data_IF_198326226790
#
_entry.id   IF_198326226790
#
_cell.length_a   1.000
_cell.length_b   1.000
_cell.length_c   1.000
_cell.angle_alpha   90.00
_cell.angle_beta   90.00
_cell.angle_gamma   90.00
#
_symmetry.space_group_name_H-M   'P 1'
#
loop_
_entity.id
_entity.type
_entity.pdbx_description
1 polymer ?
#
# COMPACT_ATOMS: atom_id res chain seq x y z
N UNK A 1 11.80 27.28 15.91
CA UNK A 1 11.77 25.72 16.35
C UNK A 1 10.62 25.30 16.39
N UNK A 2 9.43 26.24 16.88
CA UNK A 2 7.95 26.01 16.04
C UNK A 2 7.62 25.47 14.80
N UNK A 3 7.89 26.44 13.61
CA UNK A 3 7.31 25.69 12.48
C UNK A 3 8.24 24.83 11.88
N UNK A 4 9.23 23.99 12.66
CA UNK A 4 9.93 23.10 11.90
C UNK A 4 9.08 21.77 12.31
N UNK A 5 8.99 21.98 13.62
CA UNK A 5 7.89 21.04 14.16
C UNK A 5 6.52 20.68 13.67
N UNK A 6 5.89 21.70 13.34
CA UNK A 6 4.66 21.71 12.28
C UNK A 6 4.85 21.06 11.43
N UNK A 7 5.92 21.11 10.23
CA UNK A 7 6.44 20.45 9.07
C UNK A 7 6.97 19.09 9.42
N UNK A 8 6.94 18.54 10.46
CA UNK A 8 7.58 17.30 10.99
C UNK A 8 6.33 16.50 11.17
N UNK A 9 5.48 17.31 11.98
CA UNK A 9 4.11 16.49 12.15
C UNK A 9 3.01 16.39 11.23
N UNK A 10 3.32 17.41 10.29
CA UNK A 10 2.20 17.56 8.75
C UNK A 10 2.73 16.35 8.34
N UNK A 11 4.09 16.18 7.76
CA UNK A 11 4.69 15.08 6.97
C UNK A 11 4.33 13.67 7.52
N UNK A 12 4.48 13.42 8.85
CA UNK A 12 4.11 11.78 10.10
C UNK A 12 2.46 11.70 9.79
N UNK A 13 1.94 12.80 10.16
CA UNK A 13 0.79 12.55 9.78
C UNK A 13 0.16 11.97 8.31
N UNK A 14 0.80 12.63 7.22
CA UNK A 14 0.18 12.66 6.04
C UNK A 14 0.55 11.07 5.64
N UNK A 15 2.03 10.54 6.06
CA UNK A 15 2.65 9.29 5.65
C UNK A 15 1.29 8.52 6.35
N UNK A 16 0.68 8.30 7.93
CA UNK A 16 0.24 7.30 8.28
C UNK A 16 -1.30 7.69 7.82
N UNK A 17 -1.88 8.69 7.20
CA UNK A 17 -3.45 8.52 6.77
C UNK A 17 -3.31 8.27 4.82
N UNK A 18 -1.45 7.73 4.45
CA UNK A 18 -1.46 6.85 3.20
C UNK A 18 -1.83 5.84 3.18
N UNK A 19 -0.76 5.51 4.86
CA UNK A 19 -0.71 3.53 5.19
C UNK A 19 -1.84 2.90 5.54
N UNK A 20 -3.28 3.81 5.46
CA UNK A 20 -4.24 3.21 6.33
C UNK A 20 -5.15 3.39 4.59
N UNK A 21 -4.76 3.91 3.96
CA UNK A 21 -5.94 3.46 2.59
C UNK A 21 -5.43 2.29 1.57
N UNK A 22 -4.40 1.82 2.13
CA UNK A 22 -4.62 0.02 1.49
C UNK A 22 -4.62 -0.86 2.63
N UNK A 23 -6.36 -1.82 3.01
CA UNK A 23 -6.49 -1.89 4.23
C UNK A 23 -7.84 -1.96 4.17
N UNK A 24 -8.88 -3.30 4.08
CA UNK A 24 -10.36 -3.05 3.36
C UNK A 24 -10.78 -2.60 4.62
N UNK A 25 -12.73 -2.05 4.47
CA UNK A 25 -13.63 -0.99 5.43
C UNK A 25 -13.57 -1.57 6.80
N UNK A 26 -13.53 -1.22 7.57
CA UNK A 26 -14.18 -1.67 8.83
C UNK A 26 -13.00 -1.45 10.67
N UNK A 27 -13.13 -0.40 11.01
CA UNK A 27 -13.25 -0.14 12.25
C UNK A 27 -13.03 1.37 12.45
N UNK A 28 -13.40 2.40 12.95
CA UNK A 28 -12.91 3.96 13.12
C UNK A 28 -12.74 3.32 14.68
N UNK A 29 -11.12 3.72 14.87
CA UNK A 29 -10.56 3.84 16.03
C UNK A 29 -10.52 5.74 16.56
N UNK A 30 -11.56 6.09 16.95
CA UNK A 30 -11.21 7.66 17.55
C UNK A 30 -10.49 7.81 18.63
N UNK A 31 -9.26 8.22 18.68
CA UNK A 31 -8.38 8.61 19.62
C UNK A 31 -8.77 9.74 20.49
N UNK A 32 -9.97 10.04 21.55
CA UNK A 32 -10.07 11.41 22.22
C UNK A 32 -8.75 11.94 23.23
N UNK A 33 -8.53 12.97 22.90
CA UNK A 33 -7.53 13.65 24.09
C UNK A 33 -8.25 13.22 25.12
N UNK A 34 -7.46 12.60 26.34
CA UNK A 34 -7.59 13.10 28.02
C UNK A 34 -6.22 12.86 28.65
N UNK A 35 -6.47 14.09 29.46
CA UNK A 35 -5.40 14.47 30.16
C UNK A 35 -6.01 14.16 31.67
N UNK A 36 -4.64 13.03 32.12
CA UNK A 36 -4.95 12.90 33.69
C UNK A 36 -3.59 13.18 33.85
N UNK A 37 -2.90 13.51 34.80
CA UNK A 37 -3.38 13.29 36.45
C UNK A 37 -3.25 11.92 37.23
N UNK A 38 -2.08 11.51 37.62
CA UNK A 38 -2.15 10.53 38.94
C UNK A 38 -0.91 10.27 39.37
N UNK A 39 -0.85 10.97 40.61
CA UNK A 39 -0.25 10.73 41.77
C UNK A 39 0.37 9.74 42.44
N UNK A 40 1.60 9.18 42.26
CA UNK A 40 2.25 8.44 43.43
C UNK A 40 3.38 9.01 44.07
N UNK A 41 3.06 8.29 45.57
CA UNK A 41 3.21 9.34 47.05
C UNK A 41 4.80 7.61 47.24
N UNK A 42 5.51 8.36 47.09
CA UNK A 42 6.97 7.96 48.02
C UNK A 42 7.64 8.05 49.57
N UNK A 43 6.94 7.14 50.72
CA UNK A 43 7.06 8.19 51.98
C UNK A 43 8.51 8.52 52.65
N UNK A 44 8.94 9.21 53.55
CA UNK A 44 9.92 9.32 54.35
C UNK A 44 11.21 9.09 54.25
N UNK A 45 11.76 9.48 54.36
CA UNK A 45 13.31 9.78 55.17
C UNK A 45 13.36 11.06 55.17
N UNK A 46 13.78 11.50 56.66
CA UNK A 46 13.97 12.93 57.01
C UNK A 46 15.41 12.75 57.16
N UNK A 47 15.45 14.20 57.21
CA UNK A 47 16.86 15.02 57.56
C UNK A 47 17.01 16.42 57.25
N UNK A 48 16.84 16.92 58.54
CA UNK A 48 16.56 18.63 58.59
C UNK A 48 17.86 19.19 58.56
N UNK A 49 17.80 19.83 58.15
CA UNK A 49 18.99 21.55 58.49
C UNK A 49 18.81 22.80 57.88
N UNK A 50 18.25 23.09 58.76
CA UNK A 50 17.37 24.54 59.53
C UNK A 50 18.36 25.87 58.56
N UNK A 51 17.50 26.65 58.38
CA UNK A 51 17.53 28.06 58.09
C UNK A 51 19.18 28.92 57.58
N UNK A 52 18.91 30.27 56.32
CA UNK A 52 18.69 31.32 56.99
C UNK A 52 19.39 32.04 56.09
N UNK A 53 18.79 33.23 55.68
CA UNK A 53 18.83 34.24 55.17
C UNK A 53 20.11 35.27 54.56
N UNK A 54 19.96 35.52 53.19
CA UNK A 54 20.40 37.19 52.79
C UNK A 54 19.62 37.40 51.71
N UNK A 55 19.05 38.41 51.32
CA UNK A 55 18.69 39.44 50.58
C UNK A 55 19.78 40.34 50.07
N UNK A 56 19.50 41.42 49.05
CA UNK A 56 20.54 42.16 48.80
C UNK A 56 22.19 42.43 48.81
N UNK A 57 22.92 42.83 47.08
CA UNK A 57 22.77 44.06 46.08
C UNK A 57 23.22 43.68 45.35
N UNK A 58 22.87 43.92 44.06
CA UNK A 58 23.69 45.21 43.26
C UNK A 58 25.26 45.65 42.47
N UNK A 59 24.77 44.93 41.43
CA UNK A 59 25.38 45.33 40.14
C UNK A 59 27.08 46.34 40.31
N UNK A 60 28.10 45.35 39.91
CA UNK A 60 28.85 46.23 38.86
C UNK A 60 30.35 46.78 39.03
N UNK A 61 31.24 46.08 38.22
CA UNK A 61 32.22 46.60 37.71
C UNK A 61 34.01 46.46 38.15
N UNK A 62 34.20 44.78 38.12
CA UNK A 62 35.38 45.16 38.13
C UNK A 62 35.84 44.21 36.55
N UNK A 63 35.72 44.63 35.77
CA UNK A 63 36.38 44.18 34.63
C UNK A 63 37.85 44.41 34.60
N UNK A 64 38.65 43.47 35.07
CA UNK A 64 40.01 43.47 34.44
C UNK A 64 41.28 42.22 34.03
N UNK A 65 40.89 41.31 32.92
CA UNK A 65 42.03 40.91 32.15
C UNK A 65 42.60 39.66 32.54
N UNK A 66 42.08 38.50 32.32
CA UNK A 66 43.03 37.31 32.02
C UNK A 66 42.85 36.80 30.13
N UNK A 67 43.92 36.80 29.73
CA UNK A 67 43.97 36.58 27.97
C UNK A 67 43.25 35.03 27.79
N UNK A 68 42.49 34.97 26.79
CA UNK A 68 42.86 33.71 25.68
C UNK A 68 42.50 32.65 26.04
N UNK A 69 41.26 32.55 25.59
CA UNK A 69 41.06 30.71 24.77
C UNK A 69 40.37 31.45 23.94
N UNK A 70 40.81 30.92 22.30
CA UNK A 70 40.18 30.95 21.40
C UNK A 70 39.38 29.97 21.53
N UNK A 71 38.46 29.63 22.46
CA UNK A 71 37.34 28.87 22.14
C UNK A 71 36.63 29.14 20.82
N UNK A 72 37.09 28.34 20.20
CA UNK A 72 35.92 28.33 18.81
C UNK A 72 34.70 28.83 18.63
N UNK A 73 34.37 29.67 17.91
CA UNK A 73 33.14 30.07 17.89
C UNK A 73 32.55 28.57 17.12
N UNK A 74 31.48 27.95 17.61
CA UNK A 74 31.17 26.83 17.38
C UNK A 74 29.96 27.28 16.64
N UNK A 75 30.11 27.01 15.14
CA UNK A 75 29.31 27.54 14.51
C UNK A 75 28.16 26.60 14.34
N UNK A 76 27.12 27.07 15.04
CA UNK A 76 25.70 26.71 15.48
C UNK A 76 25.53 26.57 14.37
N UNK A 77 25.25 27.58 13.21
CA UNK A 77 24.79 27.94 12.12
C UNK A 77 25.28 26.70 11.06
N UNK A 78 26.33 26.22 10.93
CA UNK A 78 27.24 25.33 9.91
C UNK A 78 26.54 23.94 10.42
N UNK A 79 26.82 23.62 12.31
CA UNK A 79 26.17 22.29 12.47
C UNK A 79 24.73 22.12 12.31
N UNK A 80 23.94 23.51 11.71
CA UNK A 80 22.28 22.97 11.83
C UNK A 80 22.54 22.68 10.43
N UNK A 81 23.20 23.42 9.02
CA UNK A 81 23.48 23.17 7.90
C UNK A 81 23.78 21.60 7.59
N UNK A 82 24.74 20.86 8.10
CA UNK A 82 24.89 19.55 8.04
C UNK A 82 23.99 18.53 8.72
N UNK A 83 23.57 18.78 9.64
CA UNK A 83 22.23 18.39 9.83
C UNK A 83 20.99 18.17 9.08
N UNK A 84 20.08 19.14 8.39
CA UNK A 84 19.48 19.16 7.47
C UNK A 84 19.78 18.99 6.06
N UNK A 85 21.45 18.65 5.57
CA UNK A 85 21.72 17.97 4.66
C UNK A 85 21.63 16.67 4.71
N UNK A 86 21.82 15.68 5.89
CA UNK A 86 21.59 14.75 6.38
C UNK A 86 20.56 13.91 6.23
N UNK A 87 19.48 15.14 7.01
CA UNK A 87 18.39 15.17 7.18
C UNK A 87 17.39 14.84 5.89
N UNK A 88 17.48 15.64 4.75
CA UNK A 88 17.69 15.50 3.42
C UNK A 88 17.56 14.29 2.53
N UNK A 89 18.79 14.20 3.29
CA UNK A 89 19.70 12.52 2.41
C UNK A 89 19.16 11.28 3.06
N UNK A 90 18.56 11.32 4.33
CA UNK A 90 17.81 9.81 5.27
C UNK A 90 16.42 9.93 4.28
N UNK A 91 15.61 10.91 4.13
CA UNK A 91 14.59 11.25 3.50
C UNK A 91 14.81 10.51 1.98
N UNK A 92 15.32 11.23 1.27
CA UNK A 92 15.48 10.59 -0.07
C UNK A 92 16.06 9.09 -0.33
N UNK A 93 16.83 8.63 1.06
CA UNK A 93 17.25 6.97 1.08
C UNK A 93 15.87 6.20 1.24
N UNK A 94 15.02 6.77 2.23
CA UNK A 94 13.43 6.22 2.49
C UNK A 94 12.89 6.50 1.47
N UNK A 95 12.43 7.13 0.70
CA UNK A 95 11.38 7.28 -0.66
C UNK A 95 12.58 6.85 -1.99
N UNK A 96 13.76 6.21 -1.79
CA UNK A 96 14.19 5.12 -2.74
C UNK A 96 13.62 4.02 -2.27
N UNK A 97 13.93 3.25 -0.97
CA UNK A 97 13.97 1.67 -0.55
C UNK A 97 11.86 1.86 -0.42
N UNK A 98 11.30 3.00 -0.34
CA UNK A 98 9.98 2.67 -0.25
C UNK A 98 9.53 2.52 -1.96
N UNK A 99 10.07 2.75 -2.53
CA UNK A 99 9.88 2.74 -4.60
C UNK A 99 10.17 1.32 -4.55
N UNK A 100 11.22 0.86 -4.19
CA UNK A 100 12.05 -0.03 -4.51
C UNK A 100 11.08 -1.33 -4.01
N UNK A 101 10.62 -1.44 -2.58
CA UNK A 101 10.09 -2.61 -2.11
C UNK A 101 8.32 -2.71 -3.07
N UNK A 102 7.48 -1.27 -3.16
CA UNK A 102 6.61 -1.19 -3.96
C UNK A 102 6.90 -2.01 -5.08
N UNK A 103 8.20 -1.62 -6.43
CA UNK A 103 8.09 -2.44 -7.20
C UNK A 103 8.55 -3.65 -7.15
N UNK A 104 9.02 -3.92 -6.20
CA UNK A 104 9.71 -5.75 -5.82
C UNK A 104 8.15 -6.31 -5.63
N UNK A 105 7.46 -5.96 -4.70
CA UNK A 105 5.86 -6.76 -4.65
C UNK A 105 4.99 -6.53 -5.68
N UNK A 106 4.76 -5.62 -6.87
CA UNK A 106 4.04 -5.51 -7.61
C UNK A 106 4.73 -6.62 -8.66
N UNK A 107 5.77 -6.61 -8.87
CA UNK A 107 6.43 -7.92 -9.59
C UNK A 107 6.80 -8.99 -9.10
N UNK A 108 7.00 -9.50 -7.83
CA UNK A 108 6.21 -10.56 -7.51
C UNK A 108 4.87 -11.17 -7.41
N UNK A 109 3.70 -9.84 -7.19
CA UNK A 109 2.57 -10.42 -7.56
C UNK A 109 2.46 -10.34 -8.83
N UNK A 110 2.79 -10.00 -9.93
CA UNK A 110 2.39 -10.43 -11.47
C UNK A 110 3.62 -11.88 -11.99
N UNK A 111 4.88 -11.81 -11.48
CA UNK A 111 5.51 -13.09 -11.80
C UNK A 111 4.68 -14.31 -10.87
N UNK A 112 3.54 -14.38 -9.95
CA UNK A 112 3.12 -15.38 -9.30
C UNK A 112 1.67 -15.27 -10.05
N UNK A 113 1.12 -14.72 -10.09
CA UNK A 113 -0.08 -14.46 -11.92
C UNK A 113 0.71 -15.29 -12.89
N UNK A 114 1.61 -14.98 -13.58
CA UNK A 114 1.89 -14.85 -14.87
C UNK A 114 2.52 -16.79 -14.50
N UNK A 115 2.67 -16.86 -13.74
CA UNK A 115 2.89 -18.68 -13.66
C UNK A 115 1.72 -19.62 -13.10
N UNK A 116 1.03 -19.33 -12.62
CA UNK A 116 -0.68 -19.45 -12.38
C UNK A 116 -0.91 -20.63 -13.24
N UNK A 117 -1.61 -21.21 -12.96
CA UNK A 117 -2.13 -22.61 -13.79
C UNK A 117 -3.20 -23.02 -13.74
N UNK A 118 -3.82 -22.79 -12.25
CA UNK A 118 -5.09 -23.03 -11.70
C UNK A 118 -5.36 -22.27 -11.04
N UNK A 119 -6.75 -21.84 -10.37
CA UNK A 119 -7.28 -21.59 -8.79
C UNK A 119 -6.55 -22.34 -7.72
N UNK A 120 -6.60 -21.06 -6.87
CA UNK A 120 -5.95 -21.76 -5.57
C UNK A 120 -7.20 -22.37 -4.81
N UNK A 121 -8.47 -22.14 -4.74
CA UNK A 121 -9.47 -22.70 -4.20
C UNK A 121 -10.56 -23.62 -4.41
N UNK A 122 -10.35 -23.94 -6.11
CA UNK A 122 -10.99 -24.73 -6.87
C UNK A 122 -9.94 -25.95 -6.73
N UNK A 123 -10.44 -27.25 -6.02
CA UNK A 123 -9.78 -28.92 -6.09
C UNK A 123 -10.17 -29.96 -7.19
N UNK A 124 -11.42 -29.47 -7.96
CA UNK A 124 -12.02 -29.94 -9.24
C UNK A 124 -10.77 -30.44 -10.48
N UNK A 125 -11.68 -30.85 -11.59
CA UNK A 125 -10.27 -30.88 -12.54
C UNK A 125 -10.22 -29.17 -13.48
N UNK A 126 -9.45 -29.02 -14.17
CA UNK A 126 -8.85 -27.51 -14.53
C UNK A 126 -8.97 -27.54 -16.02
N UNK A 127 -9.36 -26.34 -16.94
CA UNK A 127 -9.48 -26.36 -18.25
C UNK A 127 -8.13 -26.55 -18.76
N UNK A 128 -8.09 -27.19 -19.88
CA UNK A 128 -6.54 -27.33 -20.67
C UNK A 128 -7.39 -27.24 -22.15
N UNK A 129 -6.20 -27.33 -22.80
CA UNK A 129 -6.09 -27.40 -24.42
C UNK A 129 -6.91 -28.50 -25.28
N UNK A 130 -6.14 -29.72 -24.79
CA UNK A 130 -6.59 -31.31 -25.21
C UNK A 130 -8.26 -31.26 -24.46
N UNK A 131 -9.12 -30.89 -23.83
CA UNK A 131 -9.96 -32.12 -23.58
C UNK A 131 -11.11 -30.55 -24.24
N UNK A 132 -11.42 -29.07 -24.28
CA UNK A 132 -12.25 -28.74 -25.11
C UNK A 132 -12.59 -27.83 -23.83
N UNK A 133 -13.54 -28.68 -22.53
CA UNK A 133 -14.56 -28.25 -21.69
C UNK A 133 -14.14 -28.90 -20.73
N UNK A 134 -14.42 -28.20 -19.67
CA UNK A 134 -14.39 -28.60 -18.18
C UNK A 134 -15.41 -28.12 -17.42
N UNK A 135 -15.58 -28.71 -16.09
CA UNK A 135 -16.44 -28.27 -15.23
C UNK A 135 -16.10 -27.45 -13.93
N UNK A 136 -15.96 -26.20 -14.14
CA UNK A 136 -15.25 -25.14 -13.06
C UNK A 136 -16.09 -25.19 -12.04
N UNK A 137 -15.73 -24.17 -11.39
CA UNK A 137 -16.49 -23.72 -9.67
C UNK A 137 -17.55 -22.62 -10.22
N UNK A 138 -17.82 -22.44 -11.24
CA UNK A 138 -19.24 -21.74 -11.46
C UNK A 138 -19.71 -22.02 -12.75
N UNK A 139 -19.44 -23.59 -12.88
CA UNK A 139 -19.89 -24.31 -14.11
C UNK A 139 -19.40 -24.36 -14.92
N UNK A 140 -20.02 -24.79 -16.61
CA UNK A 140 -19.60 -25.14 -17.82
C UNK A 140 -18.16 -23.86 -17.98
N UNK A 141 -16.91 -24.96 -18.40
CA UNK A 141 -16.28 -23.78 -18.78
C UNK A 141 -15.49 -24.46 -20.11
N UNK A 142 -15.35 -23.42 -21.13
CA UNK A 142 -15.00 -23.77 -22.36
C UNK A 142 -13.70 -22.64 -22.75
N UNK A 143 -13.34 -22.53 -24.14
CA UNK A 143 -11.92 -21.50 -24.24
C UNK A 143 -12.25 -20.95 -25.41
N UNK A 144 -11.91 -19.69 -26.22
CA UNK A 144 -11.67 -19.30 -27.23
C UNK A 144 -10.82 -18.57 -27.45
N UNK A 145 -10.42 -18.15 -28.67
CA UNK A 145 -8.54 -17.40 -29.35
C UNK A 145 -9.52 -16.56 -30.00
N UNK A 146 -9.80 -15.07 -29.50
CA UNK A 146 -10.06 -14.36 -30.04
C UNK A 146 -8.98 -13.25 -29.97
N UNK A 147 -8.55 -11.93 -30.91
CA UNK A 147 -8.19 -11.18 -31.00
C UNK A 147 -8.76 -9.77 -29.91
N UNK A 148 -8.45 -9.64 -28.79
CA UNK A 148 -8.94 -9.17 -27.44
C UNK A 148 -8.92 -7.49 -27.67
N UNK A 149 -8.24 -6.92 -29.11
CA UNK A 149 -8.41 -5.56 -29.34
C UNK A 149 -9.66 -4.75 -29.36
N UNK A 150 -10.89 -5.18 -29.50
CA UNK A 150 -12.04 -4.76 -29.54
C UNK A 150 -12.81 -4.94 -28.33
N UNK A 151 -12.86 -5.93 -27.18
CA UNK A 151 -12.84 -5.90 -25.78
C UNK A 151 -12.29 -5.14 -25.37
N UNK A 152 -10.74 -4.87 -25.36
CA UNK A 152 -10.00 -4.43 -24.31
C UNK A 152 -10.66 -3.08 -24.46
N UNK A 153 -10.85 -2.04 -25.32
CA UNK A 153 -11.35 -0.99 -26.15
C UNK A 153 -12.94 -0.84 -25.21
N UNK A 154 -13.73 -2.01 -25.61
CA UNK A 154 -14.65 -1.69 -24.73
C UNK A 154 -15.04 -1.83 -23.16
N UNK A 155 -14.16 -2.28 -22.57
CA UNK A 155 -13.93 -2.23 -21.56
C UNK A 155 -13.53 -0.70 -20.76
N UNK A 156 -12.58 -0.48 -21.76
CA UNK A 156 -11.88 0.98 -21.51
C UNK A 156 -13.17 1.92 -21.40
N UNK A 157 -14.05 2.00 -22.52
CA UNK A 157 -15.16 2.87 -22.63
C UNK A 157 -15.92 2.24 -21.20
N UNK A 158 -16.10 1.57 -20.76
CA UNK A 158 -16.87 1.60 -19.65
C UNK A 158 -16.43 1.79 -18.21
N UNK A 159 -14.91 2.33 -18.16
CA UNK A 159 -14.36 2.64 -17.02
C UNK A 159 -13.34 1.67 -16.43
N UNK A 160 -13.67 0.68 -16.95
CA UNK A 160 -12.66 -0.57 -16.40
C UNK A 160 -11.35 -1.07 -17.39
N UNK A 161 -10.15 0.03 -16.42
CA UNK A 161 -8.74 0.53 -17.30
C UNK A 161 -7.70 -0.47 -16.73
N UNK A 162 -7.15 -1.62 -17.40
CA UNK A 162 -6.58 -2.16 -16.70
C UNK A 162 -5.50 -2.53 -18.26
N UNK A 163 -4.33 -3.40 -17.52
CA UNK A 163 -3.57 -3.85 -18.96
C UNK A 163 -3.59 -5.06 -19.16
N UNK A 164 -3.77 -5.53 -20.75
CA UNK A 164 -4.43 -6.18 -21.68
C UNK A 164 -2.77 -7.68 -21.53
N UNK A 165 -2.37 -8.59 -20.86
CA UNK A 165 -0.96 -9.77 -20.74
C UNK A 165 -2.07 -10.42 -21.54
N UNK A 166 -0.72 -11.97 -21.67
CA UNK A 166 -0.59 -13.38 -21.54
C UNK A 166 -0.47 -14.08 -20.41
N UNK A 167 -0.76 -14.84 -20.18
CA UNK A 167 0.09 -16.06 -18.79
C UNK A 167 0.35 -16.76 -19.40
N UNK A 168 1.39 -17.00 -18.75
CA UNK A 168 2.50 -18.35 -19.26
C UNK A 168 1.95 -19.57 -19.70
N UNK A 169 0.75 -20.07 -19.35
CA UNK A 169 -0.42 -20.67 -19.44
C UNK A 169 -1.47 -20.53 -20.91
N UNK A 170 -0.89 -19.50 -21.20
CA UNK A 170 -1.45 -18.93 -22.96
C UNK A 170 -3.33 -18.08 -22.02
N UNK A 171 -3.53 -18.29 -21.13
CA UNK A 171 -5.02 -17.46 -20.33
C UNK A 171 -4.44 -15.87 -20.66
N UNK A 172 -5.53 -15.06 -21.35
CA UNK A 172 -5.69 -13.84 -22.07
C UNK A 172 -5.65 -13.25 -20.27
N UNK A 173 -5.65 -12.20 -20.28
CA UNK A 173 -5.36 -11.21 -18.73
C UNK A 173 -6.10 -9.88 -18.87
N UNK A 174 -6.83 -9.50 -18.53
CA UNK A 174 -7.25 -7.90 -18.23
C UNK A 174 -7.12 -7.48 -16.27
N UNK A 175 -5.82 -6.70 -16.56
CA UNK A 175 -4.88 -6.58 -14.77
C UNK A 175 -4.60 -8.18 -13.87
N UNK A 176 -5.37 -8.21 -13.02
CA UNK A 176 -5.05 -9.46 -12.36
C UNK A 176 -6.12 -10.57 -13.00
N UNK A 177 -6.92 -10.44 -13.52
CA UNK A 177 -8.03 -11.31 -13.90
C UNK A 177 -8.01 -11.87 -15.01
N UNK A 178 -8.30 -13.39 -15.24
CA UNK A 178 -8.83 -13.86 -16.24
C UNK A 178 -10.21 -13.45 -17.25
N UNK A 179 -9.91 -13.01 -18.70
CA UNK A 179 -10.76 -12.81 -19.16
C UNK A 179 -11.42 -13.80 -19.85
N UNK A 180 -13.17 -13.42 -19.34
CA UNK A 180 -13.76 -14.67 -19.88
C UNK A 180 -15.18 -13.92 -20.47
N UNK A 181 -16.03 -14.67 -21.43
CA UNK A 181 -17.30 -14.39 -21.76
C UNK A 181 -17.88 -15.06 -21.34
N UNK A 182 -19.35 -14.16 -20.95
CA UNK A 182 -20.74 -14.83 -20.49
C UNK A 182 -21.43 -14.36 -21.03
N UNK A 183 -22.68 -15.19 -20.49
CA UNK A 183 -24.24 -14.34 -20.18
C UNK A 183 -24.34 -13.24 -19.47
N UNK A 184 -24.66 -12.16 -20.25
CA UNK A 184 -24.92 -10.98 -19.21
C UNK A 184 -25.97 -10.72 -18.70
N UNK A 185 -27.18 -11.22 -19.23
CA UNK A 185 -28.03 -11.37 -18.03
C UNK A 185 -27.85 -11.95 -16.71
N UNK A 186 -26.90 -12.56 -16.64
CA UNK A 186 -26.17 -13.83 -15.29
C UNK A 186 -25.31 -13.06 -14.59
N UNK A 187 -23.80 -12.58 -15.80
CA UNK A 187 -22.90 -12.03 -15.30
C UNK A 187 -22.74 -10.34 -16.22
N UNK A 188 -23.28 -9.25 -15.42
CA UNK A 188 -22.71 -7.96 -16.46
C UNK A 188 -21.11 -7.90 -16.43
N UNK A 189 -20.79 -7.45 -17.38
CA UNK A 189 -19.65 -6.87 -17.69
C UNK A 189 -18.85 -5.92 -16.46
N UNK A 190 -17.73 -6.64 -16.35
CA UNK A 190 -17.14 -6.22 -14.95
C UNK A 190 -17.01 -7.09 -13.94
N UNK A 191 -17.93 -8.35 -13.89
CA UNK A 191 -18.76 -9.40 -13.06
C UNK A 191 -17.12 -10.23 -12.76
N UNK A 192 -16.81 -10.50 -11.86
CA UNK A 192 -15.46 -11.43 -10.94
C UNK A 192 -16.16 -12.53 -10.68
N UNK A 193 -15.97 -13.83 -11.34
CA UNK A 193 -16.13 -14.95 -11.55
C UNK A 193 -15.32 -15.59 -11.32
N UNK A 194 -15.13 -17.06 -10.49
CA UNK A 194 -14.49 -17.74 -10.39
C UNK A 194 -14.14 -19.27 -11.47
N UNK A 195 -13.44 -19.24 -11.87
CA UNK A 195 -12.89 -20.20 -12.62
C UNK A 195 -11.71 -21.43 -12.51
N UNK A 196 -12.00 -22.46 -12.87
CA UNK A 196 -11.01 -23.61 -12.76
C UNK A 196 -9.28 -22.95 -12.76
N UNK A 197 -8.99 -22.03 -13.93
CA UNK A 197 -8.10 -21.17 -13.61
C UNK A 197 -7.41 -20.26 -13.09
N UNK A 198 -8.20 -19.68 -12.10
CA UNK A 198 -8.22 -18.37 -11.56
C UNK A 198 -9.46 -17.38 -11.57
N UNK A 199 -9.38 -16.35 -10.58
CA UNK A 199 -10.38 -15.70 -10.67
C UNK A 199 -10.41 -14.81 -12.42
N UNK A 200 -11.20 -14.80 -12.71
CA UNK A 200 -11.72 -14.57 -13.99
C UNK A 200 -12.57 -12.55 -13.74
N UNK A 201 -12.49 -11.96 -14.69
CA UNK A 201 -13.52 -10.71 -15.31
C UNK A 201 -14.52 -10.63 -16.54
N UNK A 202 -15.40 -10.74 -16.42
CA UNK A 202 -16.34 -10.86 -17.40
C UNK A 202 -16.14 -9.38 -18.17
N UNK A 203 -15.63 -9.72 -19.72
CA UNK A 203 -15.47 -8.47 -20.37
C UNK A 203 -16.28 -8.85 -21.68
N UNK A 204 -16.40 -9.82 -22.22
CA UNK A 204 -17.09 -10.39 -23.81
C UNK A 204 -18.61 -10.99 -23.45
N UNK A 205 -19.02 -11.74 -24.65
CA UNK A 205 -20.36 -12.28 -24.80
C UNK A 205 -20.31 -13.03 -25.94
N UNK A 206 -21.09 -13.94 -25.86
CA UNK A 206 -20.61 -15.01 -27.36
C UNK A 206 -22.37 -15.79 -27.27
N UNK A 207 -22.47 -16.89 -28.74
CA UNK A 207 -23.68 -17.66 -28.72
C UNK A 207 -23.63 -18.99 -28.15
N UNK A 208 -22.52 -19.19 -27.43
CA UNK A 208 -22.65 -20.14 -26.14
C UNK A 208 -23.82 -20.39 -24.84
N UNK A 209 -24.06 -18.84 -24.99
CA UNK A 209 -24.91 -18.59 -23.73
C UNK A 209 -26.20 -19.52 -24.26
N UNK A 210 -26.65 -19.64 -25.26
CA UNK A 210 -27.81 -19.84 -25.75
C UNK A 210 -28.85 -21.40 -25.19
N UNK A 211 -27.96 -22.36 -24.54
CA UNK A 211 -28.73 -23.49 -24.09
C UNK A 211 -28.56 -24.06 -22.80
N UNK A 212 -27.73 -24.15 -21.83
CA UNK A 212 -27.89 -24.61 -20.67
C UNK A 212 -26.97 -23.93 -19.62
N UNK A 213 -27.45 -23.46 -18.69
CA UNK A 213 -27.14 -22.96 -17.09
C UNK A 213 -25.76 -21.96 -17.25
N UNK A 214 -25.24 -21.63 -16.33
CA UNK A 214 -24.36 -20.72 -16.03
C UNK A 214 -23.02 -21.62 -16.87
N UNK A 215 -22.06 -20.48 -17.88
CA UNK A 215 -21.09 -21.40 -18.86
C UNK A 215 -20.63 -20.11 -18.82
N UNK A 216 -19.16 -20.53 -18.55
CA UNK A 216 -18.01 -19.22 -19.35
C UNK A 216 -17.33 -19.77 -20.34
N UNK A 217 -16.51 -18.84 -21.10
CA UNK A 217 -16.22 -18.85 -22.20
C UNK A 217 -14.79 -18.42 -21.67
N UNK A 218 -13.28 -18.88 -21.54
CA UNK A 218 -12.04 -18.52 -20.83
C UNK A 218 -11.25 -17.64 -22.58
N UNK A 219 -10.95 -16.31 -22.57
CA UNK A 219 -9.89 -16.42 -23.31
C UNK A 219 -8.40 -16.79 -23.35
N UNK A 220 -8.11 -17.44 -24.25
CA UNK A 220 -6.96 -17.77 -24.32
C UNK A 220 -5.88 -17.61 -25.86
N UNK A 221 -4.70 -18.16 -25.91
CA UNK A 221 -4.19 -17.84 -26.91
C UNK A 221 -3.63 -19.24 -27.66
N UNK A 222 -4.30 -20.29 -27.07
CA UNK A 222 -4.52 -21.51 -27.61
C UNK A 222 -5.09 -22.23 -28.43
#
# INVERSE_FOLDING_TARGET
>A
MRGILQKITAAMTCALLLGMAAGCPGTVLAVSAAETGMETVVPGMETTVIDTEAAVTGNAAAESVIASEAAGTIDLAEDQAALEDYLLQLQAVIEQQTALMGATREQTARNTLATQTRSTTWKGSVLNRYNGVNRGPSGKETYYNLNMNKIVDAMKRLGVNSEYWVRNDGVKMYGDYIMCAADLSVYPRGSIVETSLGTGIVCDTGAFVKSTGIALDIATAW
#
